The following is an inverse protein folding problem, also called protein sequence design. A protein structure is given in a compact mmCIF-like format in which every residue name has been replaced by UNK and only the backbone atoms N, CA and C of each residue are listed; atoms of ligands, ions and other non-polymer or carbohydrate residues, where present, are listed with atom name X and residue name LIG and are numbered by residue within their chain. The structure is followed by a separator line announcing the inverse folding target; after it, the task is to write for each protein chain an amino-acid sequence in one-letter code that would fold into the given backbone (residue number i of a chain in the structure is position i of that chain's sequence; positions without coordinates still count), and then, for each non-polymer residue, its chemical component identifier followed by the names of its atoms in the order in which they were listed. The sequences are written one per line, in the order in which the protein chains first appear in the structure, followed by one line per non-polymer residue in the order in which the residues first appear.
data_IF_815771903454
#
_entry.id   IF_815771903454
#
_cell.length_a   1.000
_cell.length_b   1.000
_cell.length_c   1.000
_cell.angle_alpha   90.00
_cell.angle_beta   90.00
_cell.angle_gamma   90.00
#
_symmetry.space_group_name_H-M   'P 1'
#
loop_
_entity.id
_entity.type
_entity.pdbx_description
1 polymer ?
#
# COMPACT_ATOMS: atom_id res chain seq x y z
N UNK A 1 -11.59 -72.61 73.29
CA UNK A 1 -13.14 -72.15 73.52
C UNK A 1 -13.97 -73.07 72.32
N UNK A 2 -14.50 -74.30 73.01
CA UNK A 2 -15.26 -74.95 73.06
C UNK A 2 -16.53 -74.38 72.79
N UNK A 3 -17.43 -75.48 72.37
CA UNK A 3 -18.58 -76.57 72.92
C UNK A 3 -19.78 -75.54 72.87
N UNK A 4 -21.16 -75.66 72.54
CA UNK A 4 -21.35 -77.32 72.43
C UNK A 4 -22.45 -76.90 70.88
N UNK A 5 -22.67 -78.11 70.34
CA UNK A 5 -23.32 -80.09 70.61
C UNK A 5 -24.68 -79.82 71.07
N UNK A 6 -25.08 -80.96 71.30
CA UNK A 6 -26.08 -81.69 72.34
C UNK A 6 -27.44 -81.99 70.77
N UNK A 7 -27.55 -82.36 69.99
CA UNK A 7 -28.53 -83.82 70.86
C UNK A 7 -30.03 -83.86 70.66
N UNK A 8 -31.09 -84.59 70.67
CA UNK A 8 -30.72 -86.26 70.84
C UNK A 8 -31.76 -87.23 69.80
N UNK A 9 -31.15 -88.00 69.26
CA UNK A 9 -32.27 -89.01 68.37
C UNK A 9 -32.77 -90.21 69.15
N UNK A 10 -34.02 -89.83 69.57
CA UNK A 10 -34.76 -90.41 71.06
C UNK A 10 -36.44 -91.57 70.30
N UNK A 11 -35.92 -93.19 69.93
CA UNK A 11 -36.63 -93.92 70.41
C UNK A 11 -38.28 -93.56 69.80
N UNK A 12 -39.03 -94.99 69.31
CA UNK A 12 -39.51 -95.73 70.04
C UNK A 12 -39.47 -97.30 69.59
N UNK A 13 -38.97 -98.24 69.67
CA UNK A 13 -39.38 -100.20 69.24
C UNK A 13 -40.45 -100.42 68.76
N UNK A 14 -40.65 -101.09 67.86
CA UNK A 14 -41.64 -102.21 67.80
C UNK A 14 -42.07 -103.13 69.33
N UNK A 15 -43.58 -103.05 69.74
CA UNK A 15 -43.83 -103.70 70.74
C UNK A 15 -44.64 -104.65 70.17
N UNK A 16 -43.72 -106.06 70.18
CA UNK A 16 -44.52 -107.41 69.74
C UNK A 16 -45.50 -107.43 71.37
N UNK A 17 -46.69 -108.32 70.69
CA UNK A 17 -47.58 -108.67 71.67
C UNK A 17 -46.60 -109.50 72.76
N UNK A 18 -46.27 -109.54 74.08
CA UNK A 18 -46.08 -110.88 75.07
C UNK A 18 -47.38 -110.56 75.78
N UNK A 19 -48.38 -111.80 75.21
CA UNK A 19 -49.37 -112.67 75.80
C UNK A 19 -48.67 -113.01 77.36
N UNK A 20 -49.05 -112.40 78.64
CA UNK A 20 -48.27 -113.44 79.48
C UNK A 20 -49.42 -114.81 80.01
N UNK A 21 -49.05 -115.80 80.23
CA UNK A 21 -49.67 -116.67 80.60
C UNK A 21 -50.31 -116.35 81.79
N UNK A 22 -51.57 -117.09 81.78
CA UNK A 22 -52.87 -117.56 82.82
C UNK A 22 -52.74 -118.77 83.03
N UNK A 23 -52.39 -119.03 84.54
CA UNK A 23 -52.38 -120.68 84.72
C UNK A 23 -53.34 -120.53 85.62
N UNK A 24 -55.17 -121.11 85.39
CA UNK A 24 -56.07 -121.69 85.98
C UNK A 24 -56.34 -122.71 86.00
N UNK A 25 -56.92 -124.22 86.99
CA UNK A 25 -57.39 -125.09 87.17
C UNK A 25 -57.99 -124.97 87.98
N UNK A 26 -58.90 -126.43 87.45
CA UNK A 26 -59.99 -126.81 88.95
C UNK A 26 -61.66 -126.11 88.31
N UNK A 27 -62.58 -126.62 88.78
CA UNK A 27 -62.92 -128.04 88.73
C UNK A 27 -64.29 -127.66 88.48
N UNK A 28 -65.07 -128.95 88.02
CA UNK A 28 -67.09 -128.97 87.81
C UNK A 28 -67.88 -128.58 89.08
N UNK A 29 -68.62 -127.83 88.64
CA UNK A 29 -70.09 -128.75 89.27
C UNK A 29 -71.04 -127.69 88.22
N UNK A 30 -72.76 -128.50 88.70
CA UNK A 30 -73.79 -128.04 87.54
C UNK A 30 -74.74 -127.39 88.06
N UNK A 31 -75.89 -126.15 87.45
CA UNK A 31 -77.55 -125.97 87.52
C UNK A 31 -77.33 -124.32 87.96
N UNK A 32 -77.25 -123.47 87.03
CA UNK A 32 -78.97 -122.84 86.79
C UNK A 32 -79.79 -122.73 87.70
N UNK A 33 -80.63 -121.35 87.66
CA UNK A 33 -80.13 -120.18 86.84
C UNK A 33 -80.03 -118.64 87.75
N UNK A 34 -80.26 -117.83 86.84
CA UNK A 34 -81.04 -116.76 85.95
C UNK A 34 -81.57 -115.76 86.19
N UNK A 35 -81.57 -114.11 86.25
CA UNK A 35 -82.40 -112.90 85.76
C UNK A 35 -81.18 -111.89 85.99
N UNK A 36 -80.53 -112.21 86.77
CA UNK A 36 -79.50 -110.81 87.31
C UNK A 36 -78.31 -110.51 85.58
N UNK A 37 -77.90 -111.60 84.87
CA UNK A 37 -77.82 -111.42 83.66
C UNK A 37 -78.09 -110.01 82.79
N UNK A 38 -79.44 -109.97 82.67
CA UNK A 38 -80.04 -109.52 81.56
C UNK A 38 -79.95 -107.93 82.24
N UNK A 39 -80.17 -107.24 83.66
CA UNK A 39 -79.41 -106.00 83.72
C UNK A 39 -78.27 -105.53 83.51
N UNK A 40 -77.10 -106.03 83.57
CA UNK A 40 -75.63 -105.99 83.20
C UNK A 40 -75.59 -105.76 81.48
N UNK A 41 -76.44 -106.74 81.09
CA UNK A 41 -76.28 -106.69 79.36
C UNK A 41 -76.91 -105.37 78.82
N UNK A 42 -78.09 -105.56 79.38
CA UNK A 42 -78.44 -103.64 79.19
C UNK A 42 -77.68 -102.96 79.43
N UNK A 43 -77.16 -102.63 80.53
CA UNK A 43 -76.68 -101.88 81.12
C UNK A 43 -74.90 -101.14 80.25
N UNK A 44 -74.59 -102.29 79.99
CA UNK A 44 -73.32 -102.44 79.07
C UNK A 44 -73.66 -101.97 77.54
N UNK A 45 -74.97 -102.19 76.83
CA UNK A 45 -75.16 -102.03 75.62
C UNK A 45 -75.63 -100.50 75.69
N UNK A 46 -76.48 -99.93 76.77
CA UNK A 46 -76.18 -98.13 77.22
C UNK A 46 -74.75 -97.58 77.09
N UNK A 47 -73.81 -98.22 78.03
CA UNK A 47 -72.64 -97.42 78.16
C UNK A 47 -72.21 -97.32 76.91
N UNK A 48 -72.03 -98.83 76.12
CA UNK A 48 -71.58 -99.08 74.72
C UNK A 48 -72.17 -97.84 73.48
N UNK A 49 -73.12 -97.73 73.78
CA UNK A 49 -73.91 -96.78 72.69
C UNK A 49 -73.46 -95.94 73.28
N UNK A 50 -73.87 -95.12 74.43
CA UNK A 50 -73.02 -93.67 75.07
C UNK A 50 -71.48 -93.49 75.00
N UNK A 51 -70.83 -93.98 74.62
CA UNK A 51 -69.56 -94.11 74.50
C UNK A 51 -69.07 -94.64 72.74
N UNK A 52 -69.81 -94.90 71.53
CA UNK A 52 -69.96 -94.59 70.48
C UNK A 52 -70.55 -93.54 70.06
N UNK A 53 -71.97 -93.16 70.46
CA UNK A 53 -72.40 -91.59 70.47
C UNK A 53 -71.38 -90.80 70.50
N UNK A 54 -70.27 -90.87 71.91
CA UNK A 54 -69.58 -89.93 72.12
C UNK A 54 -68.59 -89.61 71.07
N UNK A 55 -68.03 -91.05 71.24
CA UNK A 55 -66.81 -91.14 69.88
C UNK A 55 -67.04 -90.39 68.43
N UNK A 56 -68.61 -90.73 67.92
CA UNK A 56 -69.14 -90.23 66.45
C UNK A 56 -69.26 -88.78 67.00
N UNK A 57 -69.61 -88.18 68.14
CA UNK A 57 -69.90 -86.83 68.09
C UNK A 57 -68.75 -86.12 68.22
N UNK A 58 -67.55 -86.76 69.41
CA UNK A 58 -66.51 -85.99 69.40
C UNK A 58 -65.46 -85.80 68.56
N UNK A 59 -65.50 -87.04 67.43
CA UNK A 59 -64.51 -87.08 66.29
C UNK A 59 -65.66 -86.05 64.95
N UNK A 60 -66.95 -86.21 64.73
CA UNK A 60 -67.71 -85.48 64.47
C UNK A 60 -67.79 -83.83 63.77
N UNK A 61 -66.98 -83.67 65.44
CA UNK A 61 -67.18 -82.21 65.97
C UNK A 61 -65.66 -81.55 65.46
N UNK A 62 -64.58 -82.41 65.98
CA UNK A 62 -63.18 -82.40 65.49
C UNK A 62 -63.13 -82.02 63.77
N UNK A 63 -64.00 -82.93 63.36
CA UNK A 63 -63.58 -83.08 61.58
C UNK A 63 -64.40 -81.96 61.01
N UNK A 64 -65.43 -81.06 61.73
CA UNK A 64 -66.25 -80.23 61.40
C UNK A 64 -65.23 -78.58 61.30
N UNK A 65 -64.58 -78.97 62.64
CA UNK A 65 -63.66 -77.27 63.37
C UNK A 65 -62.45 -77.51 62.62
N UNK A 66 -61.74 -78.67 61.95
CA UNK A 66 -60.50 -79.19 60.85
C UNK A 66 -61.02 -78.44 59.31
N UNK A 67 -62.04 -79.06 59.39
CA UNK A 67 -62.53 -78.39 57.89
C UNK A 67 -63.22 -77.14 58.06
N UNK A 68 -63.25 -76.61 59.16
CA UNK A 68 -63.82 -74.80 58.59
C UNK A 68 -63.07 -74.26 58.73
N UNK A 69 -61.29 -74.23 59.84
CA UNK A 69 -60.40 -74.15 59.55
C UNK A 69 -59.86 -74.21 58.59
N UNK A 70 -60.00 -75.66 57.80
CA UNK A 70 -58.93 -75.55 56.12
C UNK A 70 -60.02 -74.60 55.34
N UNK A 71 -61.36 -74.19 55.07
CA UNK A 71 -62.14 -73.63 54.33
C UNK A 71 -61.49 -72.27 54.72
N UNK A 72 -61.29 -71.67 55.56
CA UNK A 72 -61.33 -70.00 56.09
C UNK A 72 -59.57 -70.13 56.13
N UNK A 73 -58.51 -70.92 55.58
CA UNK A 73 -57.11 -71.21 55.07
C UNK A 73 -57.70 -71.08 53.75
N UNK A 74 -58.17 -71.74 53.46
CA UNK A 74 -58.07 -72.00 51.70
C UNK A 74 -58.74 -70.67 51.11
N UNK A 75 -59.49 -70.13 51.43
CA UNK A 75 -60.22 -68.58 51.43
C UNK A 75 -59.07 -67.44 51.32
N UNK A 76 -58.52 -67.80 52.61
CA UNK A 76 -57.30 -66.52 52.76
C UNK A 76 -56.19 -66.44 51.00
N UNK A 77 -55.78 -67.79 50.96
CA UNK A 77 -54.75 -68.33 50.22
C UNK A 77 -55.28 -68.26 49.15
N UNK A 78 -56.72 -68.05 48.62
CA UNK A 78 -57.41 -67.40 47.41
C UNK A 78 -57.33 -65.82 47.14
N UNK A 79 -57.33 -65.34 48.03
CA UNK A 79 -57.48 -64.11 48.32
C UNK A 79 -55.73 -63.48 48.01
N UNK A 80 -55.00 -63.97 48.82
CA UNK A 80 -53.31 -63.88 48.55
C UNK A 80 -52.73 -64.11 46.84
N UNK A 81 -53.31 -65.04 46.17
CA UNK A 81 -53.24 -65.49 44.85
C UNK A 81 -53.82 -63.86 44.12
N UNK A 82 -55.24 -64.35 44.57
CA UNK A 82 -55.83 -63.11 43.61
C UNK A 82 -55.03 -61.67 43.64
N UNK A 83 -54.59 -61.20 44.59
CA UNK A 83 -53.68 -59.91 44.82
C UNK A 83 -52.67 -59.97 44.32
N UNK A 84 -51.99 -61.32 44.43
CA UNK A 84 -50.14 -61.81 43.53
C UNK A 84 -50.79 -61.41 42.02
N UNK A 85 -51.93 -61.94 41.95
CA UNK A 85 -52.23 -62.24 40.13
C UNK A 85 -52.55 -60.70 39.82
N UNK A 86 -53.10 -59.81 40.67
CA UNK A 86 -53.48 -58.66 40.23
C UNK A 86 -51.84 -57.50 40.27
N UNK A 87 -51.20 -58.25 41.14
CA UNK A 87 -49.82 -57.28 40.98
C UNK A 87 -49.13 -57.87 40.11
N UNK A 88 -48.83 -59.25 39.66
CA UNK A 88 -48.64 -59.34 38.48
C UNK A 88 -48.60 -59.02 37.08
N UNK A 89 -50.01 -58.95 37.14
CA UNK A 89 -51.17 -58.29 35.70
C UNK A 89 -50.61 -56.52 35.70
N UNK A 90 -50.18 -56.36 37.00
CA UNK A 90 -49.45 -54.60 36.54
C UNK A 90 -48.07 -54.85 36.13
N UNK A 91 -47.06 -55.24 37.28
CA UNK A 91 -45.72 -55.31 37.03
C UNK A 91 -45.69 -55.80 35.15
N UNK A 92 -46.56 -56.59 34.26
CA UNK A 92 -47.14 -57.11 33.17
C UNK A 92 -47.03 -55.76 32.10
N UNK A 93 -47.63 -54.65 32.67
CA UNK A 93 -48.04 -53.59 31.89
C UNK A 93 -46.77 -52.53 32.03
N UNK A 94 -46.75 -52.80 32.90
CA UNK A 94 -44.89 -51.74 33.50
C UNK A 94 -43.88 -52.04 32.58
N UNK A 95 -43.36 -53.68 32.24
CA UNK A 95 -42.52 -53.84 31.85
C UNK A 95 -42.85 -53.54 30.40
N UNK A 96 -43.73 -54.03 30.05
CA UNK A 96 -44.35 -53.74 28.46
C UNK A 96 -44.30 -52.23 28.27
N UNK A 97 -44.52 -51.06 29.07
CA UNK A 97 -44.66 -49.87 28.87
C UNK A 97 -42.92 -49.48 29.00
N UNK A 98 -42.57 -50.41 30.07
CA UNK A 98 -40.64 -50.02 29.64
C UNK A 98 -40.16 -50.40 28.34
N UNK A 99 -40.49 -51.94 27.86
CA UNK A 99 -40.05 -52.36 26.65
C UNK A 99 -39.97 -51.40 25.40
N UNK A 100 -41.54 -50.81 25.36
CA UNK A 100 -41.82 -49.58 24.16
C UNK A 100 -40.80 -48.49 24.06
N UNK A 101 -40.64 -48.09 25.54
CA UNK A 101 -39.72 -47.09 25.97
C UNK A 101 -38.39 -46.97 25.18
N UNK A 102 -37.48 -48.52 25.64
CA UNK A 102 -36.64 -48.81 25.43
C UNK A 102 -36.51 -48.80 23.95
N UNK A 103 -37.47 -49.50 22.98
CA UNK A 103 -37.29 -49.89 21.91
C UNK A 103 -37.31 -48.39 21.10
N UNK A 104 -38.16 -47.51 21.39
CA UNK A 104 -37.69 -46.02 21.05
C UNK A 104 -36.80 -45.18 21.12
N UNK A 105 -35.71 -45.19 22.61
CA UNK A 105 -34.38 -45.02 22.50
C UNK A 105 -33.48 -45.36 21.82
N UNK A 106 -33.52 -47.34 21.24
CA UNK A 106 -32.86 -47.24 20.46
C UNK A 106 -33.19 -46.99 19.26
N UNK A 107 -34.14 -46.52 18.65
CA UNK A 107 -34.70 -46.14 17.10
C UNK A 107 -33.78 -44.48 16.73
N UNK A 108 -33.83 -43.57 18.21
CA UNK A 108 -33.22 -42.03 17.84
C UNK A 108 -32.13 -42.50 18.40
N UNK A 109 -31.52 -43.14 19.20
CA UNK A 109 -29.77 -43.81 19.39
C UNK A 109 -29.24 -44.07 17.94
N UNK A 110 -29.84 -44.73 17.07
CA UNK A 110 -29.55 -45.18 15.72
C UNK A 110 -29.79 -44.24 15.05
N UNK A 111 -31.07 -43.29 14.80
CA UNK A 111 -31.03 -42.25 13.99
C UNK A 111 -29.57 -41.17 14.74
N UNK A 112 -29.22 -40.98 15.85
CA UNK A 112 -28.34 -39.90 16.29
C UNK A 112 -26.68 -41.05 15.86
N UNK A 113 -26.89 -41.57 15.57
CA UNK A 113 -25.76 -42.80 14.99
C UNK A 113 -25.10 -42.46 13.32
N UNK A 114 -26.42 -42.34 12.71
CA UNK A 114 -26.75 -42.34 11.50
C UNK A 114 -26.40 -40.56 11.03
N UNK A 115 -26.69 -39.87 12.01
CA UNK A 115 -26.31 -38.07 11.86
C UNK A 115 -25.10 -37.84 12.23
N UNK A 116 -24.63 -38.51 13.42
CA UNK A 116 -23.17 -38.37 13.64
C UNK A 116 -21.96 -38.88 12.44
N UNK A 117 -22.11 -39.96 11.85
CA UNK A 117 -21.56 -40.82 10.84
C UNK A 117 -21.17 -40.14 9.57
N UNK A 118 -22.87 -39.00 9.46
CA UNK A 118 -22.86 -37.68 8.26
C UNK A 118 -21.85 -36.58 8.49
N UNK A 119 -22.46 -36.54 9.68
CA UNK A 119 -21.35 -35.09 10.08
C UNK A 119 -19.65 -35.45 10.14
N UNK A 120 -19.36 -36.36 10.93
CA UNK A 120 -17.82 -37.44 10.55
C UNK A 120 -17.40 -36.75 8.91
N UNK A 121 -18.45 -37.72 7.85
CA UNK A 121 -17.86 -37.37 6.26
C UNK A 121 -17.95 -35.94 6.11
N UNK A 122 -18.91 -34.96 6.48
CA UNK A 122 -18.63 -33.41 5.99
C UNK A 122 -17.41 -33.20 6.57
N UNK A 123 -16.77 -33.03 8.09
CA UNK A 123 -15.80 -32.78 7.96
C UNK A 123 -14.86 -33.46 7.50
N UNK A 124 -14.85 -34.10 7.51
CA UNK A 124 -13.26 -35.17 6.32
C UNK A 124 -13.16 -34.31 4.91
N UNK A 125 -14.52 -34.26 4.52
CA UNK A 125 -14.42 -33.34 3.47
C UNK A 125 -14.01 -31.72 3.32
N UNK A 126 -14.58 -31.36 4.48
CA UNK A 126 -14.40 -29.73 4.58
C UNK A 126 -12.65 -29.63 5.12
N UNK A 127 -11.73 -30.80 5.93
CA UNK A 127 -10.39 -30.77 6.00
C UNK A 127 -9.76 -31.04 4.71
N UNK A 128 -10.02 -32.18 3.65
CA UNK A 128 -9.91 -32.25 2.81
C UNK A 128 -9.77 -30.81 1.68
N UNK A 129 -10.84 -30.04 1.97
CA UNK A 129 -10.65 -28.87 1.14
C UNK A 129 -9.97 -27.31 1.55
N UNK A 130 -9.89 -27.87 3.34
CA UNK A 130 -9.09 -26.58 3.73
C UNK A 130 -7.47 -27.33 3.47
N UNK A 131 -7.18 -28.88 3.44
CA UNK A 131 -5.71 -28.51 2.84
C UNK A 131 -5.27 -28.63 1.81
N UNK A 132 -6.57 -28.55 0.68
CA UNK A 132 -6.24 -27.81 -0.84
C UNK A 132 -5.98 -26.27 -0.78
N UNK A 133 -6.84 -25.74 0.07
CA UNK A 133 -6.76 -24.17 0.43
C UNK A 133 -5.50 -24.06 0.68
N UNK A 134 -4.71 -24.18 1.37
CA UNK A 134 -3.29 -24.20 1.69
C UNK A 134 -2.50 -24.22 0.90
N UNK A 135 -2.51 -25.65 -0.23
CA UNK A 135 -1.20 -26.16 -0.97
C UNK A 135 -1.73 -24.24 -1.93
N UNK A 136 -2.81 -24.03 -2.31
CA UNK A 136 -3.55 -22.87 -3.29
C UNK A 136 -2.70 -21.63 -2.48
N UNK A 137 -2.71 -20.91 -1.42
CA UNK A 137 -2.34 -20.40 -0.86
C UNK A 137 -0.94 -19.89 -0.51
N UNK A 138 -0.50 -21.12 -0.83
CA UNK A 138 1.22 -21.39 -0.35
C UNK A 138 2.04 -21.11 -1.49
N UNK A 139 1.49 -21.41 -2.79
CA UNK A 139 1.63 -21.53 -4.33
C UNK A 139 1.56 -19.99 -4.62
N UNK A 140 0.48 -19.23 -4.62
CA UNK A 140 0.41 -17.73 -4.32
C UNK A 140 1.03 -16.91 -4.04
N UNK A 141 1.70 -17.48 -2.36
CA UNK A 141 2.14 -16.58 -1.62
C UNK A 141 3.83 -16.89 -2.44
N UNK A 142 4.26 -17.50 -3.10
CA UNK A 142 5.46 -18.51 -3.90
C UNK A 142 5.86 -17.32 -5.21
N UNK A 143 4.41 -17.03 -5.64
CA UNK A 143 4.32 -16.24 -7.48
C UNK A 143 4.30 -14.90 -6.70
N UNK A 144 4.23 -14.68 -5.88
CA UNK A 144 3.65 -13.42 -5.27
C UNK A 144 5.34 -12.67 -5.18
N UNK A 145 6.25 -13.44 -3.65
CA UNK A 145 7.86 -13.46 -3.82
C UNK A 145 7.88 -12.92 -5.04
N UNK A 146 7.83 -13.90 -6.13
CA UNK A 146 8.99 -13.66 -7.56
C UNK A 146 8.27 -12.37 -8.16
N UNK A 147 7.16 -12.26 -8.50
CA UNK A 147 6.56 -10.98 -9.07
C UNK A 147 7.05 -9.95 -8.07
N UNK A 148 7.49 -9.49 -6.66
CA UNK A 148 8.03 -8.63 -6.09
C UNK A 148 9.66 -8.44 -6.45
N UNK A 149 10.22 -9.36 -6.53
CA UNK A 149 11.96 -9.51 -7.03
C UNK A 149 12.30 -8.91 -8.30
N UNK A 150 10.84 -9.48 -9.36
CA UNK A 150 10.93 -8.82 -10.64
C UNK A 150 10.41 -7.56 -10.47
N UNK A 151 9.93 -6.76 -10.05
CA UNK A 151 9.42 -5.39 -9.62
C UNK A 151 10.60 -4.44 -9.03
N UNK A 152 11.44 -4.92 -8.19
CA UNK A 152 12.48 -4.57 -7.71
C UNK A 152 13.48 -4.64 -8.65
N UNK A 153 13.79 -5.38 -9.33
CA UNK A 153 14.37 -5.37 -10.60
C UNK A 153 14.53 -4.84 -11.79
N UNK A 154 12.90 -4.56 -12.15
CA UNK A 154 12.54 -3.68 -13.26
C UNK A 154 12.89 -1.76 -12.56
N UNK A 155 12.92 -2.12 -11.57
CA UNK A 155 12.51 -0.32 -11.10
C UNK A 155 14.00 0.10 -10.61
N UNK A 156 14.80 -0.90 -10.37
CA UNK A 156 15.96 -0.72 -10.36
C UNK A 156 16.82 -0.56 -11.81
N UNK A 157 16.45 -1.02 -12.53
CA UNK A 157 16.79 -1.19 -14.09
C UNK A 157 16.49 0.07 -14.71
N UNK A 158 15.18 0.62 -14.07
CA UNK A 158 14.47 1.74 -14.74
C UNK A 158 15.10 3.34 -13.98
N UNK A 159 15.92 2.99 -12.67
CA UNK A 159 16.58 4.48 -12.15
C UNK A 159 17.62 4.69 -12.59
N UNK A 160 18.17 3.80 -13.83
CA UNK A 160 19.82 4.21 -14.13
C UNK A 160 19.39 4.82 -15.06
N UNK A 161 18.80 4.44 -16.45
CA UNK A 161 18.64 5.31 -17.52
C UNK A 161 17.36 6.46 -16.95
N UNK A 162 16.55 6.52 -16.04
CA UNK A 162 16.20 8.04 -15.40
C UNK A 162 17.45 9.07 -14.81
N UNK A 163 18.07 8.83 -14.38
CA UNK A 163 19.59 9.65 -14.09
C UNK A 163 20.60 10.17 -15.17
N UNK A 164 20.54 9.19 -16.13
CA UNK A 164 21.55 9.06 -16.77
C UNK A 164 20.36 10.36 -18.47
N UNK A 165 19.15 9.86 -18.42
CA UNK A 165 18.28 11.42 -19.10
C UNK A 165 18.72 12.80 -18.60
N UNK A 166 18.35 12.13 -17.14
CA UNK A 166 18.40 13.89 -16.04
C UNK A 166 19.61 14.57 -16.35
N UNK A 167 20.63 13.80 -16.14
CA UNK A 167 22.08 14.09 -16.55
C UNK A 167 22.31 14.69 -18.29
N UNK A 168 21.82 14.00 -19.09
CA UNK A 168 22.00 14.46 -20.54
C UNK A 168 20.90 15.86 -20.91
N UNK A 169 19.88 15.60 -19.79
CA UNK A 169 18.91 17.04 -20.30
C UNK A 169 19.76 17.82 -19.70
N UNK A 170 20.29 18.26 -18.82
CA UNK A 170 21.24 19.28 -17.98
C UNK A 170 22.17 19.81 -18.55
N UNK A 171 23.30 18.34 -19.10
CA UNK A 171 23.94 19.02 -20.22
C UNK A 171 23.56 19.67 -21.64
N UNK A 172 22.23 18.87 -22.11
CA UNK A 172 21.53 19.57 -23.54
C UNK A 172 21.31 21.04 -23.37
N UNK A 173 20.48 21.13 -21.81
CA UNK A 173 20.12 22.72 -21.90
C UNK A 173 21.81 23.68 -21.26
N UNK A 174 22.74 22.71 -20.98
CA UNK A 174 23.87 23.73 -20.79
C UNK A 174 24.25 24.21 -22.18
N UNK A 175 24.53 22.92 -22.75
CA UNK A 175 25.07 23.37 -24.07
C UNK A 175 24.06 23.92 -25.09
N UNK A 176 22.86 24.24 -24.79
CA UNK A 176 21.46 25.17 -25.54
C UNK A 176 22.22 26.81 -25.45
N UNK A 177 22.28 26.82 -23.90
CA UNK A 177 22.88 27.89 -22.86
C UNK A 177 24.27 28.27 -23.80
N UNK A 178 25.04 27.41 -24.16
CA UNK A 178 26.66 27.75 -24.15
C UNK A 178 26.06 27.79 -26.17
N UNK A 179 25.28 27.39 -26.93
CA UNK A 179 25.51 27.54 -28.24
C UNK A 179 24.40 28.74 -28.64
N UNK A 180 22.99 29.11 -28.07
CA UNK A 180 22.62 30.32 -28.39
C UNK A 180 23.53 31.61 -27.59
N UNK A 181 23.84 31.39 -26.46
CA UNK A 181 24.59 32.23 -25.42
C UNK A 181 23.57 33.34 -24.65
N UNK A 182 23.41 32.77 -24.04
CA UNK A 182 22.69 33.30 -22.86
C UNK A 182 23.25 34.73 -22.15
N UNK A 183 22.92 35.54 -23.29
CA UNK A 183 24.40 37.19 -22.46
C UNK A 183 24.08 37.06 -21.09
N UNK A 184 22.65 37.59 -20.58
CA UNK A 184 22.44 37.73 -19.39
C UNK A 184 23.21 37.01 -18.41
N UNK A 185 23.59 35.74 -17.77
CA UNK A 185 24.38 34.71 -17.18
C UNK A 185 25.39 35.52 -16.85
N UNK A 186 26.68 35.87 -17.69
CA UNK A 186 27.84 36.53 -17.46
C UNK A 186 27.50 38.16 -17.04
N UNK A 187 25.98 39.21 -17.10
CA UNK A 187 25.97 40.21 -16.30
C UNK A 187 25.45 40.38 -14.76
N UNK A 188 25.80 41.56 -14.65
CA UNK A 188 25.59 41.70 -13.13
C UNK A 188 24.26 42.85 -12.89
N UNK A 189 23.00 42.00 -12.34
CA UNK A 189 21.92 42.40 -12.26
C UNK A 189 21.92 43.28 -10.99
N UNK A 190 20.92 43.96 -10.84
CA UNK A 190 20.67 44.91 -9.71
C UNK A 190 18.96 45.46 -10.11
N UNK A 191 18.40 45.99 -8.68
CA UNK A 191 17.20 46.20 -8.51
C UNK A 191 16.58 47.67 -8.24
N UNK A 192 15.41 48.23 -8.22
CA UNK A 192 14.93 49.66 -7.24
C UNK A 192 15.19 49.29 -5.90
N UNK A 193 14.66 47.76 -5.44
CA UNK A 193 14.87 47.53 -3.78
C UNK A 193 14.93 46.17 -3.67
N UNK A 194 15.24 46.20 -2.12
CA UNK A 194 15.07 44.32 -2.00
C UNK A 194 13.96 43.72 -1.35
N UNK A 195 13.00 43.32 -1.86
CA UNK A 195 12.44 42.81 -0.58
C UNK A 195 12.82 40.69 -0.33
N UNK A 196 12.94 41.71 1.15
CA UNK A 196 13.46 40.18 1.76
C UNK A 196 14.87 39.75 1.42
N UNK A 197 14.97 38.32 0.53
CA UNK A 197 16.36 37.86 0.42
C UNK A 197 16.32 37.56 -0.92
N UNK A 198 15.64 38.21 -1.94
CA UNK A 198 15.47 37.79 -3.12
C UNK A 198 16.25 38.93 -4.23
N UNK A 199 17.33 38.57 -4.60
CA UNK A 199 18.22 38.95 -4.86
C UNK A 199 18.05 39.51 -6.41
N UNK A 200 18.41 40.60 -7.13
CA UNK A 200 18.26 41.03 -8.35
C UNK A 200 19.09 39.68 -9.64
N UNK A 201 19.87 38.91 -8.96
CA UNK A 201 20.68 38.12 -9.56
C UNK A 201 19.90 36.76 -9.83
N UNK A 202 18.95 36.63 -9.24
CA UNK A 202 17.63 34.91 -9.53
C UNK A 202 17.18 35.27 -10.66
N UNK A 203 17.04 36.10 -11.21
CA UNK A 203 16.53 36.04 -12.66
C UNK A 203 17.63 36.08 -13.93
N UNK A 204 18.80 35.96 -13.31
CA UNK A 204 20.07 35.57 -14.69
C UNK A 204 21.23 34.39 -14.24
N UNK A 205 20.12 33.51 -13.19
CA UNK A 205 20.79 32.25 -12.79
C UNK A 205 20.74 30.94 -13.75
N UNK A 206 20.16 31.05 -14.70
CA UNK A 206 20.25 30.44 -15.55
C UNK A 206 18.94 29.05 -15.23
N UNK A 207 18.49 29.43 -14.42
CA UNK A 207 17.10 28.63 -13.88
C UNK A 207 15.45 29.13 -14.16
N UNK A 208 14.79 28.74 -14.92
CA UNK A 208 13.17 29.12 -15.15
C UNK A 208 12.39 28.18 -13.95
N UNK A 209 12.70 28.41 -13.10
CA UNK A 209 11.88 27.65 -11.90
C UNK A 209 11.05 28.76 -11.65
N UNK A 210 9.68 28.73 -11.45
CA UNK A 210 8.72 30.13 -11.35
C UNK A 210 7.93 29.86 -9.93
N UNK A 211 8.16 29.17 -9.01
CA UNK A 211 7.98 29.26 -7.53
C UNK A 211 8.80 30.26 -7.10
N UNK A 212 8.33 31.54 -6.59
CA UNK A 212 8.77 32.78 -5.67
C UNK A 212 9.69 32.32 -5.02
N UNK A 213 10.68 31.52 -4.43
CA UNK A 213 11.42 31.45 -4.18
C UNK A 213 12.81 31.10 -4.56
N UNK A 214 12.27 31.24 -6.13
CA UNK A 214 13.94 31.28 -7.05
C UNK A 214 13.76 32.74 -8.15
N UNK A 215 12.75 33.61 -7.68
CA UNK A 215 12.58 34.95 -8.22
C UNK A 215 12.96 35.89 -7.80
N UNK A 216 13.06 37.34 -7.97
CA UNK A 216 13.75 38.53 -7.58
C UNK A 216 12.13 39.38 -7.08
N UNK A 217 12.57 39.82 -6.01
CA UNK A 217 11.30 40.72 -5.77
C UNK A 217 11.59 42.21 -5.35
N UNK A 218 11.11 43.34 -5.88
CA UNK A 218 11.19 44.34 -5.56
C UNK A 218 10.44 44.59 -4.10
N UNK A 219 10.49 45.81 -3.52
CA UNK A 219 9.52 46.08 -2.34
C UNK A 219 8.37 46.74 -3.22
N UNK A 220 7.33 47.77 -2.89
CA UNK A 220 6.30 48.34 -3.77
C UNK A 220 6.48 49.34 -4.15
N UNK A 221 7.78 49.38 -4.84
CA UNK A 221 8.62 50.95 -5.03
C UNK A 221 7.20 51.74 -6.18
N UNK A 222 7.70 53.04 -6.29
CA UNK A 222 6.64 53.75 -7.08
C UNK A 222 7.78 53.37 -8.82
N UNK A 223 7.30 52.99 -9.96
CA UNK A 223 7.98 52.75 -10.97
C UNK A 223 9.18 51.90 -10.86
N UNK A 224 8.63 50.34 -10.38
CA UNK A 224 9.69 49.59 -9.97
C UNK A 224 11.12 48.99 -10.85
N UNK A 225 11.64 48.56 -10.85
CA UNK A 225 12.78 48.52 -12.24
C UNK A 225 13.45 47.66 -11.75
N UNK A 226 14.00 46.87 -13.08
CA UNK A 226 15.09 45.49 -12.14
C UNK A 226 16.16 45.67 -13.98
N UNK A 227 17.38 45.39 -13.89
CA UNK A 227 18.30 45.71 -14.68
C UNK A 227 19.01 44.90 -14.82
N UNK A 228 19.74 44.44 -15.94
CA UNK A 228 21.54 43.40 -16.01
C UNK A 228 22.43 44.18 -16.74
N UNK A 229 23.36 44.46 -16.68
CA UNK A 229 24.55 44.87 -16.83
C UNK A 229 25.49 43.80 -17.87
N UNK A 230 25.51 43.63 -18.95
CA UNK A 230 25.62 42.78 -19.85
C UNK A 230 27.84 42.49 -19.82
N UNK A 231 28.06 43.88 -19.00
CA UNK A 231 29.22 44.48 -19.17
C UNK A 231 30.32 44.71 -20.36
N UNK A 232 29.67 44.51 -21.78
CA UNK A 232 29.92 44.87 -23.27
C UNK A 232 28.89 45.12 -23.36
N UNK A 233 28.57 45.88 -24.57
CA UNK A 233 27.89 46.52 -25.77
C UNK A 233 27.60 45.19 -26.62
N UNK A 234 26.37 44.82 -26.83
CA UNK A 234 26.22 44.15 -27.51
C UNK A 234 24.46 44.44 -28.52
N UNK A 235 24.23 43.72 -29.87
CA UNK A 235 23.43 43.51 -30.63
C UNK A 235 22.35 42.56 -30.23
N UNK A 236 21.31 43.20 -29.45
CA UNK A 236 20.41 42.06 -29.04
C UNK A 236 19.39 41.90 -30.00
N UNK A 237 19.10 40.72 -29.99
CA UNK A 237 17.99 40.13 -31.11
C UNK A 237 16.68 39.98 -30.24
N UNK A 238 17.17 39.56 -29.24
CA UNK A 238 15.68 38.46 -28.74
C UNK A 238 16.10 39.09 -26.81
N UNK A 239 14.97 39.14 -26.48
CA UNK A 239 14.40 39.11 -24.74
C UNK A 239 14.08 37.74 -24.05
N UNK A 240 14.09 36.95 -23.52
CA UNK A 240 13.02 35.73 -22.84
C UNK A 240 12.74 36.42 -21.21
N UNK A 241 11.54 36.46 -21.11
CA UNK A 241 11.22 36.56 -19.55
C UNK A 241 10.67 35.32 -19.13
N UNK A 242 10.71 35.15 -17.81
CA UNK A 242 9.46 34.06 -17.14
C UNK A 242 8.89 34.99 -15.96
N UNK A 243 7.78 34.84 -16.22
CA UNK A 243 6.84 35.27 -15.05
C UNK A 243 6.40 34.22 -13.74
N UNK A 244 6.38 34.44 -12.76
CA UNK A 244 5.85 33.89 -11.33
C UNK A 244 4.81 32.97 -11.76
N UNK A 245 4.69 31.74 -11.05
CA UNK A 245 3.92 30.41 -11.31
C UNK A 245 3.43 30.56 -9.86
N UNK A 246 3.53 30.89 -8.68
CA UNK A 246 2.74 30.42 -7.32
C UNK A 246 1.95 31.48 -7.32
N UNK A 247 1.71 32.42 -7.80
CA UNK A 247 0.68 33.60 -7.93
C UNK A 247 1.43 34.82 -8.47
N UNK A 248 0.03 35.37 -8.43
CA UNK A 248 0.33 37.38 -8.53
C UNK A 248 1.08 37.52 -10.72
N UNK A 249 0.85 36.66 -11.80
CA UNK A 249 1.11 36.89 -12.91
C UNK A 249 1.06 38.55 -13.36
N UNK A 250 0.15 38.83 -12.81
CA UNK A 250 -1.22 40.10 -13.52
C UNK A 250 -0.10 41.56 -12.99
N UNK A 251 0.74 41.13 -12.32
CA UNK A 251 1.80 42.65 -11.27
C UNK A 251 2.98 42.86 -12.19
N UNK A 252 3.06 42.01 -13.46
CA UNK A 252 3.54 42.20 -14.82
C UNK A 252 3.02 42.86 -16.15
N UNK A 253 1.98 43.01 -15.83
CA UNK A 253 1.04 43.52 -16.88
C UNK A 253 1.40 44.81 -17.62
N UNK A 254 1.57 45.35 -18.41
CA UNK A 254 2.24 46.88 -18.69
C UNK A 254 3.38 47.36 -18.75
N UNK A 255 4.30 46.28 -17.88
CA UNK A 255 5.80 46.46 -17.91
C UNK A 255 6.65 46.60 -19.25
N UNK A 256 7.47 47.28 -18.95
CA UNK A 256 8.53 47.96 -20.47
C UNK A 256 9.87 47.00 -20.54
N UNK A 257 10.03 46.59 -21.50
CA UNK A 257 12.02 45.99 -21.45
C UNK A 257 12.74 47.21 -22.48
N UNK A 258 13.59 47.51 -21.45
CA UNK A 258 14.45 48.79 -22.72
C UNK A 258 15.66 48.17 -22.85
N UNK A 259 16.38 48.82 -23.72
CA UNK A 259 17.68 48.35 -23.76
C UNK A 259 18.75 49.69 -24.06
N UNK A 260 19.55 49.22 -23.86
CA UNK A 260 21.10 50.52 -24.33
C UNK A 260 21.90 50.75 -23.80
N UNK A 261 22.71 52.28 -23.92
CA UNK A 261 24.47 52.11 -23.21
C UNK A 261 24.08 53.39 -22.26
N UNK A 262 22.54 54.04 -21.68
CA UNK A 262 22.95 55.09 -21.20
C UNK A 262 22.20 54.34 -19.43
N UNK A 263 22.84 54.92 -18.58
CA UNK A 263 22.04 54.64 -16.86
C UNK A 263 22.20 55.71 -16.38
N UNK A 264 21.57 57.00 -17.40
CA UNK A 264 20.52 58.33 -16.87
C UNK A 264 19.24 57.37 -16.62
N UNK A 265 18.71 57.68 -15.60
CA UNK A 265 17.45 57.20 -14.83
C UNK A 265 17.11 55.93 -14.64
N UNK A 266 18.71 54.95 -13.96
CA UNK A 266 18.65 53.73 -14.26
C UNK A 266 18.90 53.04 -15.41
N UNK A 267 18.39 53.66 -16.46
CA UNK A 267 18.42 53.27 -17.60
C UNK A 267 17.20 53.13 -18.33
N UNK A 268 16.36 53.79 -17.20
CA UNK A 268 14.64 53.53 -18.02
C UNK A 268 14.88 54.31 -19.02
N UNK A 269 15.55 55.46 -19.75
CA UNK A 269 15.21 56.35 -21.06
C UNK A 269 15.60 55.84 -21.20
N UNK A 270 16.13 54.43 -21.72
CA UNK A 270 16.69 53.68 -23.17
C UNK A 270 15.64 53.44 -23.96
N UNK A 271 15.98 53.46 -25.00
CA UNK A 271 14.68 52.98 -26.02
C UNK A 271 14.44 51.56 -25.91
N UNK A 272 12.87 51.49 -25.96
CA UNK A 272 11.76 50.55 -25.57
C UNK A 272 12.19 49.54 -26.54
N UNK A 273 12.24 48.05 -26.28
CA UNK A 273 12.19 46.85 -27.45
C UNK A 273 10.58 46.57 -27.17
N UNK A 274 9.82 46.40 -25.63
CA UNK A 274 8.84 45.46 -26.12
C UNK A 274 7.63 46.45 -24.74
N UNK A 275 6.51 46.27 -24.87
CA UNK A 275 5.54 46.65 -23.80
C UNK A 275 5.30 45.14 -23.48
N UNK A 276 4.94 44.17 -22.36
CA UNK A 276 4.65 42.95 -21.65
C UNK A 276 3.37 42.93 -21.68
N UNK A 277 2.05 42.62 -22.57
CA UNK A 277 0.73 42.88 -22.31
C UNK A 277 0.45 42.03 -21.01
N UNK A 278 0.80 40.86 -21.10
CA UNK A 278 0.37 39.84 -20.40
C UNK A 278 1.62 38.48 -20.28
N UNK A 279 1.73 37.98 -19.42
CA UNK A 279 2.64 36.57 -19.21
C UNK A 279 2.04 35.97 -18.48
N UNK A 280 1.22 34.65 -19.00
CA UNK A 280 0.55 33.59 -17.94
C UNK A 280 1.53 33.43 -17.01
N UNK A 281 0.70 32.92 -15.76
CA UNK A 281 1.30 32.68 -14.45
C UNK A 281 2.37 31.42 -14.88
N UNK A 282 3.48 31.51 -14.70
CA UNK A 282 4.75 30.54 -14.87
C UNK A 282 5.43 29.82 -16.29
N UNK A 283 4.39 30.87 -16.92
CA UNK A 283 5.19 30.92 -18.48
C UNK A 283 6.23 31.36 -18.76
N UNK A 284 6.65 31.28 -20.02
CA UNK A 284 8.10 32.50 -20.72
C UNK A 284 7.40 32.79 -21.97
N UNK A 285 7.95 34.16 -22.46
CA UNK A 285 7.75 34.67 -23.44
C UNK A 285 8.82 35.80 -23.82
N UNK A 286 8.97 35.27 -25.53
CA UNK A 286 10.36 35.87 -25.90
C UNK A 286 10.01 37.25 -26.64
N UNK A 287 10.82 38.49 -26.29
CA UNK A 287 10.42 39.58 -27.12
C UNK A 287 11.04 39.53 -28.07
N UNK A 288 11.04 40.35 -29.34
CA UNK A 288 12.14 40.40 -30.89
C UNK A 288 11.98 41.65 -30.43
N UNK A 289 13.84 41.75 -29.72
CA UNK A 289 14.42 43.14 -30.52
C UNK A 289 14.90 44.08 -31.24
N UNK A 290 15.02 43.50 -32.61
CA UNK A 290 15.59 43.88 -33.92
C UNK A 290 16.94 44.01 -33.83
N UNK A 291 17.39 43.25 -33.36
CA UNK A 291 19.10 44.01 -33.17
C UNK A 291 19.21 45.27 -32.68
N UNK A 292 18.73 45.91 -31.57
CA UNK A 292 19.27 46.81 -30.35
C UNK A 292 20.43 46.61 -29.88
N UNK A 293 21.16 48.30 -29.99
CA UNK A 293 22.65 47.68 -29.40
C UNK A 293 22.30 48.58 -28.33
N UNK A 294 22.98 47.54 -27.16
CA UNK A 294 22.91 47.95 -25.68
C UNK A 294 23.58 47.27 -24.67
N UNK A 295 24.27 47.82 -23.71
CA UNK A 295 24.82 47.29 -22.65
C UNK A 295 24.01 46.81 -21.52
N UNK A 296 23.06 47.77 -21.27
CA UNK A 296 21.75 47.50 -19.94
C UNK A 296 20.70 46.77 -21.00
N UNK A 297 19.93 46.41 -20.06
CA UNK A 297 18.70 45.61 -20.27
C UNK A 297 17.85 45.70 -18.98
N UNK A 298 16.73 46.64 -19.00
CA UNK A 298 15.95 47.13 -18.07
C UNK A 298 14.62 47.01 -18.41
N UNK A 299 13.93 46.28 -17.25
CA UNK A 299 12.63 45.77 -17.02
C UNK A 299 12.02 47.01 -16.01
N UNK A 300 11.19 47.35 -16.71
CA UNK A 300 10.20 48.50 -15.92
C UNK A 300 8.92 48.57 -15.98
N UNK A 301 8.44 48.66 -14.51
CA UNK A 301 6.45 49.03 -14.06
C UNK A 301 6.24 50.50 -14.41
N UNK A 302 6.21 51.36 -15.31
CA UNK A 302 5.73 52.62 -15.78
C UNK A 302 4.55 53.10 -14.84
N UNK A 303 4.45 54.15 -14.13
CA UNK A 303 2.87 55.02 -14.29
C UNK A 303 1.97 54.61 -12.81
N UNK A 304 3.00 53.56 -12.07
CA UNK A 304 1.99 52.65 -10.62
C UNK A 304 3.28 52.23 -9.55
N UNK A 305 2.44 52.31 -8.65
CA UNK A 305 3.42 51.37 -7.46
C UNK A 305 2.84 50.18 -7.55
N UNK A 306 4.07 49.42 -7.71
CA UNK A 306 4.19 47.68 -7.89
C UNK A 306 4.75 47.40 -7.31
N UNK A 307 4.46 45.52 -7.24
CA UNK A 307 5.81 44.78 -7.05
C UNK A 307 6.44 44.08 -8.38
N UNK A 308 7.77 44.44 -8.73
CA UNK A 308 8.28 43.76 -9.92
C UNK A 308 8.86 42.45 -9.49
N UNK A 309 8.24 41.37 -9.72
CA UNK A 309 9.12 40.20 -9.55
C UNK A 309 9.27 39.13 -11.38
N UNK A 310 10.53 38.68 -11.48
CA UNK A 310 11.04 37.91 -12.26
C UNK A 310 11.80 36.98 -12.14
N UNK A 311 11.31 35.52 -12.54
CA UNK A 311 11.67 34.22 -12.52
C UNK A 311 12.78 33.90 -13.26
N UNK A 312 12.88 34.54 -14.47
CA UNK A 312 14.41 34.43 -15.11
C UNK A 312 14.09 35.52 -16.03
N UNK A 313 15.42 36.12 -16.96
CA UNK A 313 15.38 37.02 -18.02
C UNK A 313 16.94 36.49 -18.48
N UNK A 314 16.70 36.05 -20.27
CA UNK A 314 17.97 35.58 -20.86
C UNK A 314 17.69 36.52 -21.83
N UNK A 315 19.35 36.93 -22.27
CA UNK A 315 19.31 38.01 -23.45
C UNK A 315 20.38 37.44 -24.33
N UNK A 316 19.61 37.11 -26.28
CA UNK A 316 20.49 36.95 -27.13
C UNK A 316 20.49 37.99 -28.11
N UNK A 317 21.69 37.74 -28.53
CA UNK A 317 22.19 38.68 -29.69
C UNK A 317 23.98 38.40 -29.69
N UNK A 318 24.30 39.34 -30.96
CA UNK A 318 25.93 39.11 -30.68
C UNK A 318 26.37 40.25 -30.31
N UNK A 319 28.27 39.97 -29.78
CA UNK A 319 28.52 41.13 -29.37
C UNK A 319 28.75 42.36 -30.76
N UNK A 320 28.73 43.71 -30.23
CA UNK A 320 28.40 44.70 -31.53
C UNK A 320 29.48 45.25 -31.99
N UNK A 321 30.34 44.96 -31.84
CA UNK A 321 31.89 44.65 -32.23
C UNK A 321 32.61 45.71 -31.39
N UNK A 322 33.96 45.39 -30.44
CA UNK A 322 34.56 46.66 -30.16
C UNK A 322 34.57 48.03 -30.43
N UNK A 323 34.75 48.76 -30.08
CA UNK A 323 35.02 50.12 -30.07
C UNK A 323 36.21 50.46 -30.81
N UNK A 324 36.77 50.95 -31.68
CA UNK A 324 37.94 50.67 -31.97
C UNK A 324 38.67 51.63 -31.35
N UNK A 325 40.22 52.07 -31.64
CA UNK A 325 40.78 52.66 -30.90
C UNK A 325 40.88 54.56 -30.95
N UNK A 326 41.12 55.09 -30.03
CA UNK A 326 41.27 56.42 -30.68
C UNK A 326 41.64 56.83 -32.04
N UNK A 327 41.19 58.06 -32.85
CA UNK A 327 41.61 57.85 -34.55
C UNK A 327 41.13 56.84 -35.77
N UNK A 328 40.88 55.55 -34.83
CA UNK A 328 40.45 54.63 -36.06
C UNK A 328 39.31 54.70 -36.56
N UNK A 329 38.77 54.28 -37.64
CA UNK A 329 37.66 54.25 -38.47
C UNK A 329 37.11 52.41 -38.25
N UNK A 330 35.70 52.44 -37.78
CA UNK A 330 35.03 51.56 -38.05
C UNK A 330 34.17 51.12 -39.26
N UNK A 331 34.24 49.82 -39.31
CA UNK A 331 33.49 49.15 -40.07
C UNK A 331 32.66 47.65 -40.42
N UNK A 332 31.60 47.78 -39.94
CA UNK A 332 31.38 46.01 -39.18
C UNK A 332 31.70 45.60 -37.83
N UNK A 333 32.81 44.58 -37.85
CA UNK A 333 33.04 43.89 -37.07
C UNK A 333 34.76 44.70 -36.87
N UNK A 334 35.40 45.51 -37.95
CA UNK A 334 36.74 45.71 -38.08
C UNK A 334 37.36 46.89 -38.00
N UNK A 335 38.45 47.26 -37.72
CA UNK A 335 39.03 48.82 -37.53
C UNK A 335 40.08 49.22 -37.95
N UNK A 336 39.76 50.74 -38.77
CA UNK A 336 40.94 50.60 -39.97
C UNK A 336 41.65 51.99 -39.43
N UNK A 337 42.95 51.93 -39.77
CA UNK A 337 43.75 53.11 -39.58
C UNK A 337 44.53 53.99 -40.89
N UNK A 338 44.01 54.86 -41.22
CA UNK A 338 44.97 55.71 -42.07
C UNK A 338 45.86 56.47 -41.83
N UNK A 339 46.86 56.73 -42.43
CA UNK A 339 47.66 57.57 -42.20
C UNK A 339 47.83 59.08 -43.39
N UNK A 340 48.35 59.68 -43.13
CA UNK A 340 48.72 61.14 -44.62
C UNK A 340 50.41 60.71 -44.72
N UNK A 341 50.94 60.03 -43.98
CA UNK A 341 52.62 60.10 -44.10
C UNK A 341 52.98 58.57 -44.78
N UNK A 342 53.46 59.42 -46.12
CA UNK A 342 53.83 58.62 -47.08
C UNK A 342 55.01 57.93 -46.89
N UNK A 343 54.78 56.28 -47.10
CA UNK A 343 55.87 55.67 -46.56
C UNK A 343 55.89 54.92 -47.44
N UNK A 344 56.66 53.62 -47.93
CA UNK A 344 56.80 52.50 -48.89
C UNK A 344 56.14 51.45 -48.20
N UNK A 345 55.71 50.29 -49.25
CA UNK A 345 54.55 48.94 -49.02
C UNK A 345 55.29 48.44 -47.22
N UNK A 346 56.50 48.18 -47.37
CA UNK A 346 57.57 47.34 -46.09
C UNK A 346 57.00 48.27 -44.87
N UNK A 347 57.44 49.45 -45.07
CA UNK A 347 57.38 50.60 -43.68
C UNK A 347 56.04 50.54 -43.31
N UNK A 348 54.78 50.88 -44.44
CA UNK A 348 53.94 50.16 -43.77
C UNK A 348 53.19 49.69 -43.61
N UNK A 349 53.61 48.47 -43.87
CA UNK A 349 53.29 46.80 -43.25
C UNK A 349 53.62 46.77 -41.88
N UNK A 350 54.96 47.10 -41.54
CA UNK A 350 55.44 47.33 -40.52
C UNK A 350 55.06 48.34 -39.65
N UNK A 351 54.50 49.81 -39.73
CA UNK A 351 53.70 50.42 -39.08
C UNK A 351 52.32 50.04 -38.66
N UNK A 352 51.82 48.84 -39.48
CA UNK A 352 50.61 48.33 -39.21
C UNK A 352 51.14 47.60 -37.75
N UNK A 353 52.11 46.60 -38.16
CA UNK A 353 52.08 45.63 -37.19
C UNK A 353 52.73 46.05 -36.14
N UNK A 354 53.07 47.44 -35.76
CA UNK A 354 54.02 48.24 -34.29
C UNK A 354 52.83 48.44 -33.67
N UNK A 355 51.56 48.66 -34.68
CA UNK A 355 49.94 49.27 -33.89
C UNK A 355 49.50 48.53 -33.68
N UNK A 356 49.77 46.76 -33.65
CA UNK A 356 49.01 45.44 -33.40
C UNK A 356 47.83 45.46 -34.40
N UNK A 357 48.14 45.31 -35.59
CA UNK A 357 47.27 45.50 -36.83
C UNK A 357 47.94 44.76 -37.97
N UNK A 358 47.46 44.93 -39.31
CA UNK A 358 48.04 44.56 -40.32
C UNK A 358 47.86 45.41 -41.74
N UNK A 359 47.71 45.52 -42.43
CA UNK A 359 47.43 46.05 -43.71
C UNK A 359 46.47 45.42 -44.61
N UNK A 360 45.63 46.12 -45.01
CA UNK A 360 43.67 45.68 -45.50
C UNK A 360 43.88 44.30 -46.03
N UNK A 361 43.07 43.40 -45.83
CA UNK A 361 42.83 41.97 -46.77
C UNK A 361 41.80 42.46 -46.91
N UNK A 362 41.37 42.58 -48.61
CA UNK A 362 39.91 43.21 -48.89
C UNK A 362 39.21 41.81 -49.43
N UNK A 363 38.08 41.21 -48.75
CA UNK A 363 37.27 40.07 -48.86
C UNK A 363 35.75 40.43 -49.18
N UNK A 364 35.72 41.77 -49.16
CA UNK A 364 33.57 41.89 -49.94
C UNK A 364 33.82 43.38 -50.65
N UNK A 365 33.10 43.49 -51.50
CA UNK A 365 32.97 44.42 -52.56
C UNK A 365 32.33 45.65 -51.64
N UNK A 366 31.44 45.80 -50.03
CA UNK A 366 31.59 46.27 -49.18
C UNK A 366 32.59 46.75 -48.60
N UNK A 367 33.46 46.00 -48.21
CA UNK A 367 34.71 46.80 -47.92
C UNK A 367 35.62 47.37 -48.51
N UNK A 368 35.58 46.83 -50.03
CA UNK A 368 36.61 47.57 -50.95
C UNK A 368 35.76 48.98 -50.98
N UNK A 369 34.55 49.40 -51.05
CA UNK A 369 33.75 50.25 -51.27
C UNK A 369 34.14 51.21 -49.59
N UNK A 370 34.26 51.20 -48.30
CA UNK A 370 34.89 51.73 -47.64
C UNK A 370 35.75 51.79 -47.64
N UNK A 371 37.17 51.33 -48.05
CA UNK A 371 38.24 51.76 -47.73
C UNK A 371 38.51 52.51 -48.86
N UNK A 372 37.98 52.68 -50.27
CA UNK A 372 38.13 54.05 -51.07
C UNK A 372 37.46 55.12 -50.53
N UNK A 373 36.58 55.53 -49.43
CA UNK A 373 36.13 56.45 -48.78
C UNK A 373 37.24 57.15 -47.64
N UNK A 374 38.28 56.36 -47.30
CA UNK A 374 38.68 56.39 -46.02
C UNK A 374 39.53 57.95 -45.98
N UNK A 375 40.65 58.27 -47.29
CA UNK A 375 42.00 58.90 -47.61
C UNK A 375 41.24 59.80 -48.09
N UNK A 376 39.80 59.93 -48.91
CA UNK A 376 39.37 60.59 -49.96
C UNK A 376 39.72 60.86 -51.09
N UNK A 377 38.96 61.34 -52.36
CA UNK A 377 39.37 60.95 -53.93
C UNK A 377 40.43 61.65 -54.23
N UNK A 378 41.19 60.44 -55.27
CA UNK A 378 42.59 60.69 -55.63
C UNK A 378 44.05 60.46 -55.10
N UNK A 379 43.65 59.36 -53.60
CA UNK A 379 44.67 59.29 -52.54
C UNK A 379 45.26 57.66 -52.80
N UNK A 380 46.26 57.74 -53.04
CA UNK A 380 46.16 55.63 -52.90
C UNK A 380 46.86 55.99 -52.01
N UNK A 381 46.66 54.66 -51.85
CA UNK A 381 46.77 53.87 -49.90
C UNK A 381 47.25 52.69 -49.98
N UNK A 382 48.48 52.29 -49.27
CA UNK A 382 49.00 50.69 -49.39
C UNK A 382 48.03 49.69 -48.72
N UNK A 383 47.37 48.72 -49.50
CA UNK A 383 46.54 47.86 -49.00
C UNK A 383 48.00 46.25 -48.82
N UNK A 384 47.13 45.27 -48.08
CA UNK A 384 47.58 43.85 -48.15
C UNK A 384 48.11 43.12 -48.89
N UNK A 385 48.08 43.82 -50.62
CA UNK A 385 48.15 42.82 -51.52
C UNK A 385 49.78 42.78 -51.87
N UNK A 386 50.26 42.03 -52.38
CA UNK A 386 52.17 42.07 -52.46
C UNK A 386 52.14 40.99 -53.42
N UNK A 387 53.20 41.31 -54.28
CA UNK A 387 53.73 40.42 -55.15
C UNK A 387 55.56 40.43 -55.09
N UNK A 388 55.89 40.23 -53.53
CA UNK A 388 57.55 40.98 -53.22
C UNK A 388 57.97 39.57 -53.82
N UNK A 389 57.48 38.18 -52.94
CA UNK A 389 58.07 37.03 -52.86
C UNK A 389 58.54 36.19 -54.17
N UNK A 390 57.10 36.49 -54.95
CA UNK A 390 56.94 35.73 -56.52
C UNK A 390 56.59 36.62 -57.51
N UNK A 391 57.83 36.64 -58.38
CA UNK A 391 57.41 38.21 -59.56
C UNK A 391 56.20 37.82 -60.04
N UNK A 392 55.36 38.79 -60.42
CA UNK A 392 53.84 38.08 -61.40
C UNK A 392 52.82 37.29 -60.28
N UNK A 393 53.45 36.90 -59.12
CA UNK A 393 52.01 36.12 -58.55
C UNK A 393 51.33 37.20 -57.54
N UNK A 394 50.12 37.91 -57.09
CA UNK A 394 50.17 38.62 -56.70
C UNK A 394 49.29 37.41 -54.87
N UNK A 395 49.78 37.81 -53.94
CA UNK A 395 49.16 37.48 -53.01
C UNK A 395 48.77 38.62 -51.44
N UNK A 396 47.92 38.20 -50.50
CA UNK A 396 47.42 38.87 -49.36
C UNK A 396 48.87 38.76 -48.36
N UNK A 397 48.62 39.76 -47.46
CA UNK A 397 49.48 39.71 -45.91
C UNK A 397 49.80 38.28 -45.38
N UNK A 398 48.42 37.92 -45.54
CA UNK A 398 48.17 36.34 -44.43
C UNK A 398 48.45 35.15 -45.65
N UNK A 399 49.20 35.12 -46.28
CA UNK A 399 49.76 34.49 -47.46
C UNK A 399 48.69 33.59 -48.23
N UNK A 400 47.67 34.24 -48.58
CA UNK A 400 46.28 34.06 -49.31
C UNK A 400 46.62 33.98 -50.51
N UNK A 401 46.32 33.70 -52.27
CA UNK A 401 46.55 33.83 -52.94
C UNK A 401 45.22 35.36 -53.82
N UNK A 402 45.87 35.99 -54.45
CA UNK A 402 44.58 36.71 -54.80
C UNK A 402 43.82 35.94 -55.75
N UNK A 403 42.39 35.59 -55.43
CA UNK A 403 41.64 34.88 -56.28
C UNK A 403 40.40 36.19 -57.44
N UNK A 404 40.85 35.81 -58.42
CA UNK A 404 39.73 36.76 -59.33
C UNK A 404 38.33 35.83 -58.90
N UNK A 405 37.51 36.68 -58.51
CA UNK A 405 36.12 36.68 -58.58
C UNK A 405 35.26 37.05 -59.63
#
# INVERSE_FOLDING_TARGET
MKILDIDDNMYVKPRTRHGFQYSVHFQWWKRSFGIAALCLGLLCILLLAGIIGLCVNFTGQHYCDERDQLQTRNNNLTKERDQLQTINNNLTKERDQLQTSYNNLVKERDQLQTSNNNLTKERDQLQTSYNNLIKERDQLQTSYNNLTKERDQLQTSNNNPAKERDELQRETEKLNNKIKGNLAMNGVATQSSLYGNRDASDAIDGKRNTHYESCTHTLKDSNPWWRVDLLNEYRITEVTLTNRGDCCPERLDGAEIRIGNSLENNGINNPRCAVISHIPAGEAHTFQCSGMHGRYVVVVIPGRSEWLTLCELEVYGTPAGRPCPEGWKKSGSSCYYTTTVIKTWEESRKDCNERGAHLVIINSKEEQTFINGLNGPGNETWIGLTNVDTKGTWKWVDGTPLTTA
#
